data_IF_491355733613
#
_entry.id   IF_491355733613
#
_cell.length_a   1.000
_cell.length_b   1.000
_cell.length_c   1.000
_cell.angle_alpha   90.00
_cell.angle_beta   90.00
_cell.angle_gamma   90.00
#
_symmetry.space_group_name_H-M   'P 1'
#
loop_
_entity.id
_entity.type
_entity.pdbx_description
1 polymer ?
#
# COMPACT_ATOMS: atom_id res chain seq x y z
N UNK A 1 -12.12 -24.17 29.99
CA UNK A 1 -12.36 -23.58 30.43
C UNK A 1 -10.75 -23.28 31.40
N UNK A 2 -9.87 -22.83 30.61
CA UNK A 2 -8.96 -22.40 30.92
C UNK A 2 -8.43 -21.43 30.33
N UNK A 3 -8.68 -20.37 30.93
CA UNK A 3 -8.03 -18.86 30.68
C UNK A 3 -6.35 -18.07 31.01
N UNK A 4 -6.10 -18.20 30.06
CA UNK A 4 -4.34 -17.76 30.07
C UNK A 4 -4.66 -16.51 29.47
N UNK A 5 -4.64 -15.96 30.90
CA UNK A 5 -4.64 -14.44 31.09
C UNK A 5 -3.10 -14.05 30.65
N UNK A 6 -2.60 -13.23 29.30
CA UNK A 6 -1.09 -13.12 29.34
C UNK A 6 -1.08 -11.80 29.50
N UNK A 7 0.00 -11.44 30.32
CA UNK A 7 -0.11 -10.20 31.27
C UNK A 7 0.51 -9.15 29.71
N UNK A 8 -0.10 -7.61 29.71
CA UNK A 8 0.73 -6.81 28.71
C UNK A 8 2.17 -6.35 29.42
N UNK A 9 2.87 -7.07 28.77
CA UNK A 9 4.29 -5.73 29.08
C UNK A 9 4.30 -4.27 28.66
N UNK A 10 4.32 -3.58 29.70
CA UNK A 10 3.83 -1.80 29.41
C UNK A 10 5.70 -1.78 28.77
N UNK A 11 5.12 -1.47 27.30
CA UNK A 11 6.38 0.00 26.39
C UNK A 11 6.56 0.72 27.72
N UNK A 12 7.67 0.40 28.08
CA UNK A 12 8.17 2.04 28.96
C UNK A 12 9.14 2.74 28.13
N UNK A 13 8.47 3.90 27.36
CA UNK A 13 9.39 5.01 26.81
C UNK A 13 10.16 5.58 27.64
N UNK A 14 11.01 5.12 27.32
CA UNK A 14 12.60 5.76 27.87
C UNK A 14 12.75 7.60 26.96
N UNK A 15 12.38 8.35 27.59
CA UNK A 15 12.31 9.76 27.47
C UNK A 15 13.68 10.63 26.60
N UNK A 16 13.97 11.01 25.74
CA UNK A 16 14.74 11.90 24.98
C UNK A 16 15.55 12.85 26.34
N UNK A 17 16.80 13.01 26.55
CA UNK A 17 17.51 14.56 26.05
C UNK A 17 18.41 15.12 25.30
N UNK A 18 18.38 16.12 25.25
CA UNK A 18 19.54 16.66 24.49
C UNK A 18 20.90 16.28 22.98
N UNK A 19 20.18 17.27 22.44
CA UNK A 19 21.50 18.15 21.25
C UNK A 19 23.23 17.88 22.31
N UNK A 20 24.04 17.29 21.95
CA UNK A 20 25.28 17.17 21.88
C UNK A 20 25.72 16.95 20.57
N UNK A 21 26.41 18.09 20.14
CA UNK A 21 27.07 18.27 18.65
C UNK A 21 28.48 17.35 19.07
N UNK A 22 28.94 15.98 19.19
CA UNK A 22 30.27 15.42 19.26
C UNK A 22 30.52 14.27 18.47
N UNK A 23 31.20 14.83 17.16
CA UNK A 23 32.33 13.87 16.32
C UNK A 23 31.80 12.68 15.45
N UNK A 24 31.90 12.97 14.59
CA UNK A 24 31.55 11.89 12.92
C UNK A 24 32.30 10.64 13.34
N UNK A 25 31.90 10.12 14.34
CA UNK A 25 32.03 8.38 14.41
C UNK A 25 31.09 8.15 13.66
N UNK A 26 31.94 7.49 12.18
CA UNK A 26 30.86 6.77 11.20
C UNK A 26 30.34 5.47 11.47
N UNK A 27 28.82 5.45 12.18
CA UNK A 27 28.17 4.50 12.46
C UNK A 27 28.34 3.22 11.59
N UNK A 28 29.25 1.71 12.24
CA UNK A 28 29.62 0.95 11.20
C UNK A 28 28.54 0.50 10.45
N UNK A 29 28.13 0.82 9.39
CA UNK A 29 26.89 -0.11 8.25
C UNK A 29 27.35 -1.08 8.47
N UNK A 30 26.36 -2.03 8.95
CA UNK A 30 26.29 -3.76 9.49
C UNK A 30 25.94 -4.07 7.60
N UNK A 31 26.55 -4.72 7.40
CA UNK A 31 26.61 -4.91 5.79
C UNK A 31 25.12 -5.68 5.73
N UNK A 32 24.74 -5.97 4.65
CA UNK A 32 24.05 -6.57 4.47
C UNK A 32 24.15 -7.83 4.26
N UNK A 33 23.81 -9.16 5.28
CA UNK A 33 24.52 -10.65 5.46
C UNK A 33 24.43 -11.64 3.60
N UNK A 34 25.58 -11.95 3.72
CA UNK A 34 25.69 -11.92 2.49
C UNK A 34 24.81 -13.29 2.01
N UNK A 35 23.90 -14.14 2.74
CA UNK A 35 23.23 -15.00 2.91
C UNK A 35 21.82 -14.83 3.00
N UNK A 36 21.48 -13.33 3.11
CA UNK A 36 20.47 -12.65 3.39
C UNK A 36 18.73 -12.60 2.64
N UNK A 37 19.21 -13.18 1.10
CA UNK A 37 18.02 -13.57 0.08
C UNK A 37 17.67 -14.89 0.85
N UNK A 38 18.67 -15.79 0.99
CA UNK A 38 17.85 -17.66 1.29
C UNK A 38 17.48 -17.52 2.35
N UNK A 39 18.16 -16.68 3.90
CA UNK A 39 17.20 -16.28 4.86
C UNK A 39 15.85 -15.99 4.67
N UNK A 40 15.09 -15.03 4.09
CA UNK A 40 14.21 -13.97 4.26
C UNK A 40 13.48 -15.46 2.83
N UNK A 41 14.28 -15.83 2.11
CA UNK A 41 13.47 -17.16 1.47
C UNK A 41 12.73 -17.84 2.07
N UNK A 42 13.45 -18.38 2.82
CA UNK A 42 13.24 -19.84 3.75
C UNK A 42 12.05 -19.40 4.49
N UNK A 43 12.05 -18.29 5.13
CA UNK A 43 11.00 -18.13 6.10
C UNK A 43 10.04 -17.41 5.59
N UNK A 44 9.97 -17.23 4.47
CA UNK A 44 8.67 -16.37 3.65
C UNK A 44 7.99 -18.36 3.32
N UNK A 45 8.54 -19.21 2.71
CA UNK A 45 8.69 -20.75 2.42
C UNK A 45 8.02 -21.26 3.39
N UNK A 46 8.80 -21.57 4.70
CA UNK A 46 7.71 -22.05 5.25
C UNK A 46 6.68 -21.42 6.04
N UNK A 47 6.36 -20.13 5.83
CA UNK A 47 5.10 -19.82 6.02
C UNK A 47 4.04 -19.80 5.29
N UNK A 48 4.32 -19.81 3.64
CA UNK A 48 3.85 -20.44 2.74
C UNK A 48 3.00 -21.77 2.83
N UNK A 49 4.03 -22.57 3.28
CA UNK A 49 3.66 -24.22 3.40
C UNK A 49 3.20 -24.27 4.59
N UNK A 50 2.42 -23.26 5.76
CA UNK A 50 1.89 -23.46 6.52
C UNK A 50 2.89 -24.20 7.82
N UNK A 51 4.38 -24.34 7.93
CA UNK A 51 5.23 -24.77 8.60
C UNK A 51 4.98 -23.70 10.05
N UNK A 52 4.55 -23.99 11.41
CA UNK A 52 4.81 -23.20 12.58
C UNK A 52 6.13 -22.54 12.83
N UNK A 53 5.63 -21.41 12.82
CA UNK A 53 6.71 -20.18 12.65
C UNK A 53 6.76 -19.30 14.09
N UNK A 54 7.53 -19.07 15.02
CA UNK A 54 7.94 -18.21 16.12
C UNK A 54 7.18 -16.24 15.53
N UNK A 55 6.21 -15.83 15.45
CA UNK A 55 5.97 -14.62 15.15
C UNK A 55 7.15 -13.97 15.35
N UNK A 56 8.06 -13.58 16.40
CA UNK A 56 8.92 -12.91 17.15
C UNK A 56 10.40 -13.04 15.65
N UNK A 57 10.24 -14.35 15.70
CA UNK A 57 11.38 -14.93 14.37
C UNK A 57 10.88 -14.34 13.25
N UNK A 58 10.17 -14.34 12.75
CA UNK A 58 9.03 -13.82 11.23
C UNK A 58 10.03 -12.33 11.27
N UNK A 59 9.28 -11.53 12.43
CA UNK A 59 9.40 -10.12 12.88
C UNK A 59 10.99 -10.02 12.34
N UNK A 60 11.48 -10.34 13.40
CA UNK A 60 13.27 -10.32 12.84
C UNK A 60 14.23 -10.31 11.73
N UNK A 61 13.46 -11.55 11.28
CA UNK A 61 13.83 -11.78 9.79
C UNK A 61 13.58 -10.81 9.16
N UNK A 62 12.34 -10.19 8.97
CA UNK A 62 11.64 -9.35 8.11
C UNK A 62 12.47 -7.64 8.35
N UNK A 63 12.80 -7.16 9.61
CA UNK A 63 12.98 -6.34 9.74
C UNK A 63 14.91 -6.18 9.79
N UNK A 64 15.72 -7.66 9.72
CA UNK A 64 16.49 -7.36 9.50
C UNK A 64 17.03 -7.39 8.06
N UNK A 65 16.34 -7.73 7.19
CA UNK A 65 16.34 -7.96 6.02
C UNK A 65 15.89 -6.21 5.51
N UNK A 66 14.77 -5.33 5.92
CA UNK A 66 14.31 -4.03 5.37
C UNK A 66 15.54 -3.36 5.86
N UNK A 67 16.09 -3.37 7.08
CA UNK A 67 16.98 -2.06 7.46
C UNK A 67 18.84 -2.57 7.13
N UNK A 68 19.00 -3.87 6.89
CA UNK A 68 20.35 -4.13 6.93
C UNK A 68 20.24 -4.21 5.18
N UNK A 69 19.43 -4.98 4.47
CA UNK A 69 19.55 -5.01 2.59
C UNK A 69 18.83 -3.92 2.01
N UNK A 70 18.93 -2.49 2.39
CA UNK A 70 18.21 -1.65 1.65
C UNK A 70 18.08 -1.23 0.08
N UNK A 71 19.59 -2.02 -0.51
CA UNK A 71 19.82 -2.06 -2.03
C UNK A 71 19.11 -3.11 -2.61
N UNK A 72 18.79 -4.13 -2.18
CA UNK A 72 18.24 -5.59 -2.97
C UNK A 72 16.87 -5.47 -2.65
N UNK A 73 16.12 -5.42 -4.45
CA UNK A 73 15.08 -5.03 -4.92
C UNK A 73 13.95 -6.65 -3.74
N UNK A 74 14.43 -7.82 -4.47
CA UNK A 74 14.36 -9.01 -4.14
C UNK A 74 14.49 -9.57 -2.79
N UNK A 75 14.92 -9.15 -1.85
CA UNK A 75 15.18 -9.05 -0.52
C UNK A 75 14.12 -8.12 0.60
N UNK A 76 14.17 -7.25 -0.17
CA UNK A 76 13.28 -6.10 0.33
C UNK A 76 11.72 -6.30 0.18
N UNK A 77 11.40 -6.96 -1.46
CA UNK A 77 9.80 -7.83 -1.41
C UNK A 77 9.47 -8.38 -0.21
N UNK A 78 10.60 -9.87 -0.15
CA UNK A 78 10.42 -10.56 1.20
C UNK A 78 10.12 -10.12 1.71
N UNK A 79 10.53 -8.81 2.68
CA UNK A 79 11.02 -8.35 3.58
C UNK A 79 8.74 -7.77 3.62
N UNK A 80 8.47 -7.18 2.76
CA UNK A 80 7.19 -6.38 2.77
C UNK A 80 6.44 -7.83 3.26
N UNK A 81 6.20 -8.75 2.21
CA UNK A 81 5.51 -9.94 1.97
C UNK A 81 5.48 -10.90 3.38
N UNK A 82 6.90 -10.85 4.38
CA UNK A 82 6.84 -11.03 5.98
C UNK A 82 5.46 -10.80 6.64
N UNK A 83 6.23 -8.94 6.65
CA UNK A 83 5.25 -8.53 7.43
C UNK A 83 3.93 -8.09 7.06
N UNK A 84 3.52 -8.18 5.80
CA UNK A 84 2.03 -8.85 5.46
C UNK A 84 1.35 -10.17 6.15
N UNK A 85 2.09 -10.92 6.16
CA UNK A 85 2.38 -12.57 6.78
C UNK A 85 1.58 -12.07 8.19
N UNK A 86 2.48 -11.37 8.69
CA UNK A 86 2.72 -10.48 10.66
C UNK A 86 1.83 -10.48 10.73
N UNK A 87 1.65 -9.18 9.63
CA UNK A 87 0.49 -8.09 10.41
C UNK A 87 -1.35 -9.05 9.81
N UNK A 88 -1.36 -9.80 9.39
CA UNK A 88 -2.50 -10.57 9.21
C UNK A 88 -2.68 -11.78 10.56
N UNK A 89 -1.78 -12.12 11.08
CA UNK A 89 -1.65 -12.95 11.93
C UNK A 89 -1.65 -12.53 13.59
N UNK A 90 -1.48 -10.51 13.68
CA UNK A 90 -1.79 -10.50 15.21
C UNK A 90 -3.42 -9.06 14.97
N UNK A 91 -4.15 -9.28 16.16
CA UNK A 91 -4.98 -9.02 16.50
C UNK A 91 -4.86 -7.22 16.27
N UNK A 92 -3.76 -7.01 17.36
CA UNK A 92 -3.50 -5.66 17.83
C UNK A 92 -3.69 -4.32 16.71
N UNK A 93 -4.59 -3.75 16.39
CA UNK A 93 -4.54 -2.30 15.91
C UNK A 93 -2.91 -1.58 15.63
N UNK A 94 -2.69 -1.25 16.46
CA UNK A 94 -1.19 -0.86 16.97
C UNK A 94 -0.15 -1.62 16.38
N UNK A 95 -0.07 -3.17 16.34
CA UNK A 95 0.78 -3.74 15.77
C UNK A 95 0.45 -3.87 14.25
N UNK A 96 -0.62 -3.50 14.03
CA UNK A 96 -1.38 -4.03 12.53
C UNK A 96 -0.66 -3.14 11.83
N UNK A 97 -0.54 -1.50 12.65
CA UNK A 97 -0.82 -0.78 11.44
C UNK A 97 1.23 -0.46 11.59
N UNK A 98 1.97 -0.78 12.66
CA UNK A 98 3.73 -0.91 12.59
C UNK A 98 3.86 -1.63 11.66
N UNK A 99 3.50 -3.24 11.50
CA UNK A 99 3.21 -4.05 10.33
C UNK A 99 3.33 -4.08 9.03
N UNK A 100 2.33 -3.20 8.85
CA UNK A 100 1.46 -2.59 7.19
C UNK A 100 2.36 -1.62 6.77
N UNK A 101 2.83 -0.86 7.94
CA UNK A 101 3.73 0.57 7.77
C UNK A 101 4.92 -0.26 7.04
N UNK A 102 5.98 -0.73 7.77
CA UNK A 102 6.67 -1.77 7.48
C UNK A 102 6.95 -2.01 6.08
N UNK A 103 5.34 -3.37 5.85
CA UNK A 103 5.27 -3.61 4.81
C UNK A 103 5.10 -2.43 3.30
N UNK A 104 4.77 -1.46 3.25
CA UNK A 104 4.75 -0.38 2.70
C UNK A 104 5.79 0.41 2.12
N UNK A 105 6.76 0.32 3.34
CA UNK A 105 7.99 0.80 3.32
C UNK A 105 9.03 0.05 2.10
N UNK A 106 9.13 -1.26 2.58
CA UNK A 106 9.67 -2.35 2.01
C UNK A 106 9.07 -2.41 0.48
N UNK A 107 7.55 -2.07 0.36
CA UNK A 107 7.49 -2.39 -1.19
C UNK A 107 7.54 -1.14 -1.73
N UNK A 108 8.15 0.49 -1.19
CA UNK A 108 8.50 1.25 -1.66
C UNK A 108 10.02 1.12 -2.23
N UNK A 109 10.90 0.98 -1.17
CA UNK A 109 12.12 -0.01 -1.48
C UNK A 109 12.75 -0.97 -2.37
N UNK A 110 11.85 -1.90 -2.64
CA UNK A 110 11.41 -2.70 -3.73
C UNK A 110 11.48 -2.12 -5.19
N UNK A 111 10.72 -0.83 -4.87
CA UNK A 111 10.28 -0.42 -6.42
C UNK A 111 11.54 0.35 -6.46
N UNK A 112 12.36 1.42 -5.64
CA UNK A 112 13.26 2.02 -6.02
C UNK A 112 14.41 1.67 -5.89
N UNK A 113 14.78 0.17 -6.27
CA UNK A 113 16.25 -0.71 -5.98
C UNK A 113 15.65 -1.89 -6.82
N UNK A 114 14.67 -2.13 -7.99
CA UNK A 114 14.17 -2.83 -8.57
C UNK A 114 15.43 -2.69 -9.74
N UNK A 115 16.26 -3.52 -10.15
CA UNK A 115 17.30 -3.74 -11.71
C UNK A 115 16.45 -4.68 -12.13
N UNK A 116 16.19 -4.35 -13.42
CA UNK A 116 15.53 -5.13 -14.49
C UNK A 116 16.44 -6.22 -14.93
N UNK A 117 16.14 -7.79 -14.67
CA UNK A 117 16.45 -8.69 -14.93
C UNK A 117 18.01 -9.39 -14.41
N UNK A 118 18.10 -9.55 -13.01
CA UNK A 118 19.12 -10.35 -12.22
C UNK A 118 18.80 -11.12 -11.45
N UNK A 119 17.03 -11.18 -11.32
CA UNK A 119 16.93 -11.48 -10.17
C UNK A 119 17.27 -12.80 -9.08
N UNK A 120 17.13 -12.39 -7.88
CA UNK A 120 18.57 -12.90 -6.77
C UNK A 120 18.10 -14.81 -6.82
N UNK A 121 18.97 -14.80 -7.10
CA UNK A 121 19.05 -16.91 -7.08
C UNK A 121 19.14 -17.59 -5.84
N UNK A 122 18.34 -18.18 -5.31
CA UNK A 122 18.21 -19.18 -3.92
C UNK A 122 17.92 -20.62 -4.24
N UNK A 123 18.44 -21.14 -3.55
CA UNK A 123 18.09 -22.39 -3.55
C UNK A 123 16.40 -23.30 -3.03
N UNK A 124 15.52 -23.32 -3.78
CA UNK A 124 14.34 -24.45 -3.17
C UNK A 124 14.27 -25.67 -1.96
N UNK A 125 13.16 -25.34 -1.46
CA UNK A 125 13.79 -26.93 -0.81
C UNK A 125 13.93 -28.29 -0.96
N UNK A 126 13.88 -28.31 -2.33
CA UNK A 126 14.07 -29.66 -2.90
C UNK A 126 15.25 -29.48 -3.87
N UNK A 127 15.96 -28.45 -3.45
CA UNK A 127 17.43 -28.27 -3.63
C UNK A 127 17.90 -27.35 -5.06
N UNK A 128 16.55 -27.09 -5.79
CA UNK A 128 16.30 -26.70 -7.36
C UNK A 128 17.44 -24.93 -7.03
N UNK A 129 17.64 -24.41 -7.90
CA UNK A 129 17.76 -22.94 -8.17
C UNK A 129 16.08 -22.33 -8.66
N UNK A 130 15.99 -21.15 -7.75
CA UNK A 130 14.39 -20.42 -8.08
C UNK A 130 15.18 -19.23 -7.89
N UNK A 131 14.95 -18.34 -8.95
CA UNK A 131 15.04 -16.92 -9.21
C UNK A 131 13.89 -16.06 -8.47
N UNK A 132 14.47 -15.28 -7.75
CA UNK A 132 13.13 -14.51 -7.25
C UNK A 132 12.95 -13.02 -8.23
N UNK A 133 11.62 -13.05 -8.14
CA UNK A 133 10.87 -12.27 -9.02
C UNK A 133 9.78 -11.24 -8.56
N UNK A 134 10.44 -10.61 -7.49
CA UNK A 134 9.36 -10.47 -6.52
C UNK A 134 8.55 -8.94 -6.63
N UNK A 135 8.71 -8.19 -7.94
CA UNK A 135 8.26 -7.20 -7.89
C UNK A 135 6.63 -7.27 -8.23
N UNK A 136 6.04 -8.24 -9.24
CA UNK A 136 4.77 -8.82 -9.22
C UNK A 136 4.00 -9.05 -8.16
N UNK A 137 4.27 -9.81 -7.40
CA UNK A 137 3.90 -10.51 -5.87
C UNK A 137 3.94 -9.46 -4.68
N UNK A 138 4.71 -8.59 -4.59
CA UNK A 138 4.98 -7.43 -3.67
C UNK A 138 3.89 -6.16 -3.97
N UNK A 139 4.19 -5.70 -5.08
CA UNK A 139 2.86 -4.88 -5.84
C UNK A 139 1.37 -5.43 -5.83
N UNK A 140 1.25 -6.70 -5.93
CA UNK A 140 -0.40 -7.33 -5.56
C UNK A 140 -0.23 -7.08 -4.54
N UNK A 141 0.36 -7.42 -3.63
CA UNK A 141 0.23 -7.36 -2.09
C UNK A 141 -0.49 -5.91 -1.47
N UNK A 142 0.56 -4.81 -2.38
CA UNK A 142 -0.29 -3.48 -2.08
C UNK A 142 -1.24 -3.15 -2.63
N UNK A 143 -1.76 -3.45 -3.68
CA UNK A 143 -2.76 -3.06 -4.13
C UNK A 143 -4.16 -3.75 -3.35
N UNK A 144 -4.07 -5.48 -3.38
CA UNK A 144 -4.68 -6.20 -2.63
C UNK A 144 -4.87 -6.25 -1.02
N UNK A 145 -3.96 -6.08 -0.42
CA UNK A 145 -4.15 -6.17 1.21
C UNK A 145 -3.41 -4.87 2.03
N UNK A 146 -1.75 -4.29 1.49
CA UNK A 146 -1.42 -3.68 2.25
C UNK A 146 -2.23 -2.00 2.36
N UNK A 147 -2.44 -1.77 1.00
CA UNK A 147 -3.44 -0.52 1.34
C UNK A 147 -4.88 -0.40 1.56
N UNK A 148 -5.44 -1.48 0.99
CA UNK A 148 -6.67 -1.51 2.01
C UNK A 148 -6.58 -1.69 3.39
N UNK A 149 -5.72 -2.78 3.95
CA UNK A 149 -5.60 -2.65 5.54
C UNK A 149 -5.52 -1.28 5.79
N UNK A 150 -4.21 -0.36 5.59
CA UNK A 150 -3.71 0.60 6.15
C UNK A 150 -5.17 1.70 6.32
N UNK A 151 -5.93 1.59 5.17
CA UNK A 151 -7.13 2.54 5.09
C UNK A 151 -8.37 1.74 5.74
N UNK A 152 -8.44 0.88 6.05
CA UNK A 152 -9.32 0.32 6.93
C UNK A 152 -8.85 0.91 8.28
N UNK A 153 -7.55 0.57 9.09
CA UNK A 153 -6.91 1.29 9.86
C UNK A 153 -7.29 2.68 10.18
N UNK A 154 -6.85 3.22 8.93
CA UNK A 154 -7.08 4.97 9.47
C UNK A 154 -8.74 5.51 9.50
N UNK A 155 -9.18 4.51 8.90
CA UNK A 155 -11.27 4.94 8.35
C UNK A 155 -12.26 4.33 9.48
N UNK A 156 -11.67 2.96 10.12
CA UNK A 156 -12.78 2.53 11.16
C UNK A 156 -12.77 3.13 12.19
N UNK A 157 -13.87 3.60 12.71
CA UNK A 157 -14.44 4.69 13.73
C UNK A 157 -14.13 3.60 15.31
N UNK A 158 -13.60 4.33 15.85
CA UNK A 158 -13.10 4.06 17.30
C UNK A 158 -11.53 2.76 17.06
N UNK A 159 -10.63 2.42 15.62
CA UNK A 159 -10.19 2.04 15.91
C UNK A 159 -8.80 2.88 14.62
N UNK A 160 -9.11 4.22 14.74
CA UNK A 160 -8.50 5.19 13.82
C UNK A 160 -6.94 5.19 14.69
N UNK A 161 -6.04 4.77 13.44
CA UNK A 161 -4.77 4.63 13.53
C UNK A 161 -4.42 5.21 12.05
N UNK A 162 -4.02 6.73 12.23
CA UNK A 162 -3.70 6.81 10.81
C UNK A 162 -2.64 7.02 10.58
N UNK A 163 -1.84 6.15 9.25
CA UNK A 163 -0.91 6.33 9.14
C UNK A 163 -0.70 7.53 8.10
N UNK A 164 0.53 7.61 8.02
CA UNK A 164 1.26 9.26 7.39
C UNK A 164 0.86 9.46 5.95
N UNK A 165 1.13 8.35 5.52
CA UNK A 165 -0.34 8.51 4.25
C UNK A 165 -1.33 9.06 3.69
N UNK A 166 -2.16 8.91 4.76
CA UNK A 166 -3.17 9.26 4.76
C UNK A 166 -3.61 10.70 5.54
N UNK A 167 -2.37 11.13 5.96
CA UNK A 167 -2.73 12.49 6.75
C UNK A 167 -2.72 13.44 5.44
N UNK A 168 -3.97 14.16 5.74
CA UNK A 168 -4.96 15.20 5.20
C UNK A 168 -3.76 16.70 4.54
N UNK A 169 -2.99 16.75 5.49
CA UNK A 169 -2.50 18.40 5.38
C UNK A 169 -1.55 18.82 4.91
N UNK A 170 -0.94 17.30 4.30
CA UNK A 170 0.78 17.71 4.11
C UNK A 170 0.60 17.16 2.31
N UNK A 171 1.16 18.37 1.54
CA UNK A 171 0.90 18.06 0.19
C UNK A 171 2.61 17.10 -0.09
N UNK A 172 2.41 15.99 -0.90
CA UNK A 172 3.43 14.97 -1.44
C UNK A 172 4.31 15.63 -1.74
N UNK A 173 5.90 16.00 -1.57
CA UNK A 173 6.98 17.07 -1.21
C UNK A 173 7.39 16.08 -2.91
N UNK A 174 7.60 14.98 -3.59
CA UNK A 174 8.04 14.65 -4.68
C UNK A 174 7.19 12.84 -4.81
N UNK A 175 6.91 12.91 -5.88
CA UNK A 175 6.97 11.47 -6.40
C UNK A 175 7.15 9.86 -5.13
N UNK A 176 6.07 9.45 -4.73
CA UNK A 176 6.98 8.08 -3.68
C UNK A 176 7.70 7.13 -4.27
N UNK A 177 7.10 6.78 -6.11
CA UNK A 177 7.67 5.69 -6.97
C UNK A 177 8.80 6.44 -7.24
N UNK A 178 9.05 5.03 -8.35
CA UNK A 178 10.45 5.79 -9.57
C UNK A 178 9.36 5.93 -10.65
N UNK A 179 10.11 6.97 -11.16
CA UNK A 179 9.91 7.57 -12.57
C UNK A 179 9.64 6.16 -13.44
N UNK A 180 10.33 5.73 -13.50
CA UNK A 180 10.76 4.69 -14.92
C UNK A 180 9.68 3.69 -14.81
N UNK A 181 9.32 3.13 -14.17
CA UNK A 181 8.23 1.88 -14.12
C UNK A 181 6.90 2.27 -14.10
N UNK A 182 6.52 3.44 -13.29
CA UNK A 182 5.15 3.91 -13.04
C UNK A 182 4.11 2.91 -12.24
N UNK A 183 4.37 1.51 -12.68
CA UNK A 183 3.37 0.53 -12.05
C UNK A 183 3.25 0.87 -10.77
N UNK A 184 4.07 1.07 -9.68
CA UNK A 184 3.88 0.87 -8.11
C UNK A 184 2.86 2.44 -7.98
N UNK A 185 2.99 3.38 -8.54
CA UNK A 185 1.89 4.03 -8.20
C UNK A 185 0.12 3.48 -8.81
N UNK A 186 0.02 2.89 -9.78
CA UNK A 186 -1.00 2.44 -10.18
C UNK A 186 -1.43 1.14 -9.09
N UNK A 187 -1.03 0.83 -8.75
CA UNK A 187 -0.71 -0.61 -7.70
C UNK A 187 -1.65 0.03 -6.69
N UNK A 188 -0.85 1.04 -6.03
CA UNK A 188 -1.35 2.00 -4.81
C UNK A 188 -2.80 2.61 -5.15
N UNK A 189 -2.93 3.29 -6.49
CA UNK A 189 -4.42 3.96 -6.72
C UNK A 189 -5.46 3.03 -7.03
N UNK A 190 -5.19 1.67 -7.71
CA UNK A 190 -6.18 0.39 -7.63
C UNK A 190 -6.47 0.34 -6.16
N UNK A 191 -5.62 -0.15 -5.22
CA UNK A 191 -5.92 -0.24 -3.96
C UNK A 191 -7.02 0.65 -3.26
N UNK A 192 -6.18 2.19 -3.45
CA UNK A 192 -7.78 3.42 -2.99
C UNK A 192 -8.90 2.99 -3.46
N UNK A 193 -8.74 2.46 -4.84
CA UNK A 193 -9.86 2.66 -5.70
C UNK A 193 -11.21 1.58 -5.16
N UNK A 194 -10.56 0.65 -4.69
CA UNK A 194 -11.21 -0.52 -3.92
C UNK A 194 -10.94 -0.22 -2.21
N UNK A 195 -10.96 0.35 -2.07
CA UNK A 195 -10.57 0.83 -0.43
C UNK A 195 -12.51 1.07 0.25
N UNK A 196 -12.78 1.24 1.62
CA UNK A 196 -13.75 1.23 2.41
C UNK A 196 -14.43 2.80 2.32
N UNK A 197 -15.49 2.63 1.22
CA UNK A 197 -16.81 3.73 1.05
C UNK A 197 -17.62 4.35 2.13
N UNK A 198 -17.17 3.85 3.81
CA UNK A 198 -18.18 3.99 4.62
C UNK A 198 -18.20 5.85 4.98
N UNK A 199 -18.76 6.37 5.63
CA UNK A 199 -18.98 8.09 5.43
C UNK A 199 -17.71 8.41 5.81
N UNK A 200 -16.72 7.79 6.70
CA UNK A 200 -15.47 8.20 7.50
C UNK A 200 -14.31 8.24 6.78
N UNK A 201 -14.38 7.31 5.80
CA UNK A 201 -13.44 6.87 5.19
C UNK A 201 -13.02 7.84 3.79
N UNK A 202 -14.33 8.33 3.51
CA UNK A 202 -14.08 9.21 1.78
C UNK A 202 -13.19 9.88 1.63
N UNK A 203 -13.38 10.79 2.76
CA UNK A 203 -12.42 12.02 2.71
C UNK A 203 -10.93 11.71 3.04
N UNK A 204 -10.49 10.92 3.99
CA UNK A 204 -9.09 10.03 4.28
C UNK A 204 -8.72 9.41 1.76
N UNK A 205 -9.43 8.57 1.74
CA UNK A 205 -8.93 8.05 0.74
C UNK A 205 -8.92 8.56 -0.61
N UNK A 206 -9.70 9.71 -0.60
CA UNK A 206 -9.83 10.80 -1.75
C UNK A 206 -8.59 11.81 -1.84
N UNK A 207 -8.31 12.32 -0.52
CA UNK A 207 -7.55 12.82 -0.59
C UNK A 207 -6.16 12.40 -0.73
N UNK A 208 -5.54 11.38 -0.49
CA UNK A 208 -4.89 10.66 -1.02
C UNK A 208 -4.63 10.01 -2.48
N UNK A 209 -5.82 10.09 -2.78
CA UNK A 209 -5.65 9.76 -4.82
C UNK A 209 -5.10 10.99 -5.05
N UNK A 210 -5.53 12.40 -4.39
CA UNK A 210 -5.84 13.48 -4.87
C UNK A 210 -4.10 13.92 -4.46
N UNK A 211 -3.49 13.85 -3.83
CA UNK A 211 -2.14 14.03 -3.12
C UNK A 211 -1.38 13.31 -4.08
N UNK A 212 -1.64 12.31 -4.88
CA UNK A 212 -0.71 11.39 -5.63
C UNK A 212 -1.17 11.83 -7.05
N UNK A 213 -2.65 11.96 -7.43
CA UNK A 213 -2.48 13.19 -8.88
C UNK A 213 -1.85 14.03 -8.73
N UNK A 214 -1.71 15.05 -8.00
CA UNK A 214 -0.76 15.89 -8.03
C UNK A 214 0.84 15.85 -7.87
N UNK A 215 1.32 14.92 -7.51
CA UNK A 215 2.72 14.53 -7.18
C UNK A 215 3.08 13.69 -8.34
N UNK A 216 2.26 13.63 -8.87
CA UNK A 216 2.48 12.48 -10.53
C UNK A 216 1.82 12.57 -11.89
N UNK A 217 2.07 14.17 -12.39
CA UNK A 217 1.08 14.96 -13.13
C UNK A 217 1.50 13.50 -14.20
N UNK A 218 2.48 12.61 -15.24
CA UNK A 218 2.54 12.03 -15.81
C UNK A 218 1.73 10.61 -16.12
N UNK A 219 0.60 10.59 -14.78
CA UNK A 219 0.09 9.79 -14.37
C UNK A 219 -1.52 10.41 -14.40
N UNK A 220 -1.57 11.42 -14.45
CA UNK A 220 -2.85 11.94 -13.85
C UNK A 220 -4.42 11.57 -14.50
N UNK A 221 -4.50 10.72 -15.59
CA UNK A 221 -5.35 10.34 -16.15
C UNK A 221 -5.59 8.73 -15.62
N UNK A 222 -4.83 8.08 -14.87
CA UNK A 222 -4.94 7.12 -14.13
C UNK A 222 -5.74 7.23 -12.32
N UNK A 223 -5.39 8.42 -12.20
CA UNK A 223 -6.13 9.17 -10.82
C UNK A 223 -7.04 9.25 -11.14
N UNK A 224 -7.33 9.78 -12.21
CA UNK A 224 -9.02 10.18 -12.64
C UNK A 224 -9.92 9.16 -12.55
N UNK A 225 -9.43 7.95 -13.35
CA UNK A 225 -9.95 6.79 -13.27
C UNK A 225 -10.38 6.04 -11.88
N UNK A 226 -9.08 6.11 -11.18
CA UNK A 226 -9.41 5.57 -9.66
C UNK A 226 -10.30 6.41 -9.04
N UNK A 227 -10.11 7.71 -9.12
CA UNK A 227 -11.15 8.60 -7.91
C UNK A 227 -12.53 8.66 -8.78
N UNK A 228 -12.80 8.51 -10.20
CA UNK A 228 -13.93 8.04 -10.20
C UNK A 228 -14.55 6.92 -9.93
N UNK A 229 -13.80 5.84 -10.33
CA UNK A 229 -14.00 4.09 -9.54
C UNK A 229 -14.77 4.66 -8.11
N UNK A 230 -13.65 5.22 -7.33
CA UNK A 230 -14.23 5.04 -5.95
C UNK A 230 -15.28 5.93 -5.33
N UNK A 231 -15.50 7.24 -6.08
CA UNK A 231 -16.72 7.93 -5.87
C UNK A 231 -17.90 7.87 -6.11
N UNK A 232 -17.65 6.92 -7.22
CA UNK A 232 -19.03 6.06 -7.72
C UNK A 232 -19.70 5.06 -6.86
N UNK A 233 -18.45 4.05 -6.06
CA UNK A 233 -18.75 3.13 -5.30
C UNK A 233 -19.33 3.97 -4.00
N UNK A 234 -18.74 5.23 -3.67
CA UNK A 234 -19.39 6.33 -2.34
C UNK A 234 -20.42 6.91 -2.54
N UNK A 235 -21.11 6.88 -4.10
CA UNK A 235 -22.12 7.37 -4.99
C UNK A 235 -23.14 6.33 -4.25
N UNK A 236 -23.34 5.01 -3.96
CA UNK A 236 -24.06 4.07 -3.89
C UNK A 236 -24.13 3.67 -2.69
N UNK A 237 -22.82 3.04 -1.72
CA UNK A 237 -22.33 3.34 -0.31
C UNK A 237 -23.55 4.52 0.79
N UNK A 238 -23.69 5.31 0.25
CA UNK A 238 -24.47 6.79 0.97
C UNK A 238 -25.92 7.11 0.27
N UNK A 239 -26.25 6.10 -0.49
CA UNK A 239 -27.86 6.45 -1.16
C UNK A 239 -28.51 6.59 -0.28
N UNK A 240 -28.54 6.21 1.24
CA UNK A 240 -29.63 6.35 2.48
C UNK A 240 -29.23 8.42 2.84
N UNK A 241 -27.64 8.71 2.21
CA UNK A 241 -27.67 10.46 2.53
C UNK A 241 -28.02 10.90 1.52
N UNK A 242 -29.12 11.50 0.37
CA UNK A 242 -29.20 11.81 -0.57
C UNK A 242 -28.39 12.71 -1.43
N UNK A 243 -27.58 13.89 -0.26
CA UNK A 243 -26.79 14.69 -0.03
C UNK A 243 -25.16 14.77 -0.74
N UNK A 244 -25.16 13.69 0.29
CA UNK A 244 -23.44 12.79 -0.04
C UNK A 244 -23.45 12.11 -1.08
N UNK A 245 -24.85 10.92 -1.23
CA UNK A 245 -24.63 10.35 -2.59
C UNK A 245 -24.44 10.98 -3.78
N UNK A 246 -25.24 12.63 -4.16
CA UNK A 246 -24.87 13.36 -5.06
C UNK A 246 -23.90 14.05 -5.69
N UNK A 247 -23.38 14.50 -4.25
CA UNK A 247 -21.71 15.02 -4.37
C UNK A 247 -20.73 14.36 -4.82
N UNK A 248 -20.42 12.54 -4.39
CA UNK A 248 -20.00 11.82 -4.83
C UNK A 248 -20.15 11.35 -5.88
N UNK A 249 -21.56 10.97 -6.72
CA UNK A 249 -21.93 10.75 -8.16
C UNK A 249 -21.39 12.13 -8.81
N UNK A 250 -21.16 13.72 -8.74
CA UNK A 250 -20.79 14.63 -9.01
C UNK A 250 -19.04 14.66 -9.42
N UNK A 251 -19.02 14.29 -7.79
CA UNK A 251 -17.13 13.63 -7.90
C UNK A 251 -16.90 12.97 -9.25
N UNK A 252 -17.42 11.73 -8.85
CA UNK A 252 -17.49 11.05 -9.92
C UNK A 252 -17.43 11.31 -11.52
N UNK A 253 -18.52 11.91 -12.08
CA UNK A 253 -18.40 12.16 -12.86
C UNK A 253 -17.58 13.17 -13.57
N UNK A 254 -17.25 14.32 -12.88
CA UNK A 254 -15.92 15.11 -13.19
C UNK A 254 -14.66 14.38 -13.29
N UNK A 255 -14.68 13.41 -12.78
CA UNK A 255 -13.19 12.60 -12.79
C UNK A 255 -13.41 11.90 -14.39
N UNK A 256 -14.15 10.85 -14.27
CA UNK A 256 -14.29 10.24 -15.50
C UNK A 256 -14.53 11.07 -17.16
N UNK A 257 -15.17 12.22 -16.78
CA UNK A 257 -15.09 13.11 -17.91
C UNK A 257 -13.22 14.08 -17.83
N UNK A 258 -12.48 14.20 -17.07
CA UNK A 258 -11.12 14.46 -17.11
C UNK A 258 -10.18 13.10 -17.56
N UNK A 259 -10.43 11.81 -16.95
CA UNK A 259 -9.38 10.25 -17.68
C UNK A 259 -10.27 10.90 -19.43
N UNK A 260 -11.77 10.92 -19.58
CA UNK A 260 -11.89 10.82 -20.89
C UNK A 260 -11.73 11.92 -22.14
N UNK A 261 -11.15 12.97 -21.83
CA UNK A 261 -10.10 13.98 -22.25
C UNK A 261 -8.86 13.60 -22.44
N UNK A 262 -8.30 13.37 -21.10
CA UNK A 262 -6.84 12.78 -21.40
C UNK A 262 -6.65 11.44 -21.73
N UNK A 263 -7.47 10.17 -22.15
CA UNK A 263 -7.36 8.87 -23.10
C UNK A 263 -6.37 8.66 -24.10
N UNK A 264 -6.99 9.59 -24.72
CA UNK A 264 -6.16 9.67 -26.07
C UNK A 264 -4.57 10.15 -26.58
N UNK A 265 -4.27 10.58 -25.12
CA UNK A 265 -2.48 10.38 -24.82
C UNK A 265 -2.20 9.27 -23.87
N UNK A 266 -3.12 8.22 -22.90
CA UNK A 266 -2.32 7.87 -22.24
C UNK A 266 -2.19 6.37 -22.99
N UNK A 267 -0.95 6.13 -22.81
CA UNK A 267 -0.27 4.59 -23.02
C UNK A 267 -0.22 3.89 -22.25
N UNK A 268 -0.88 2.57 -22.31
CA UNK A 268 -0.81 1.55 -21.54
C UNK A 268 -2.11 0.52 -21.89
N UNK A 269 -2.01 -0.74 -21.06
CA UNK A 269 -2.78 -2.02 -21.61
C UNK A 269 -4.59 -2.36 -21.20
N UNK A 270 -4.47 -1.63 -20.38
CA UNK A 270 -6.18 -1.33 -20.02
C UNK A 270 -6.62 0.05 -19.96
N UNK A 271 -5.90 0.89 -20.52
CA UNK A 271 -6.89 2.06 -21.24
C UNK A 271 -8.40 1.80 -21.37
N UNK A 272 -8.60 1.28 -22.63
CA UNK A 272 -9.62 0.89 -22.80
C UNK A 272 -10.75 -0.22 -22.20
N UNK A 273 -10.16 -0.70 -21.52
CA UNK A 273 -10.74 -1.28 -20.33
C UNK A 273 -11.44 -0.28 -19.32
N UNK A 274 -10.52 0.81 -18.76
CA UNK A 274 -10.83 1.74 -17.82
C UNK A 274 -11.56 2.93 -18.70
N UNK A 275 -11.93 3.11 -19.58
CA UNK A 275 -12.54 3.69 -20.54
C UNK A 275 -13.69 3.23 -20.57
N UNK A 276 -14.15 1.66 -20.90
CA UNK A 276 -15.60 0.93 -20.94
C UNK A 276 -16.14 0.97 -19.66
N UNK A 277 -15.27 0.75 -18.75
CA UNK A 277 -16.04 0.79 -17.27
C UNK A 277 -16.40 2.33 -16.64
N UNK A 278 -15.81 3.44 -17.11
CA UNK A 278 -16.47 4.58 -16.93
C UNK A 278 -17.49 4.71 -17.62
N UNK A 279 -17.48 4.11 -19.16
CA UNK A 279 -18.71 4.80 -19.27
C UNK A 279 -20.06 4.19 -19.22
N UNK A 280 -19.95 2.90 -18.63
CA UNK A 280 -21.29 2.02 -18.28
C UNK A 280 -21.40 2.77 -17.10
N UNK A 281 -20.19 3.31 -16.00
CA UNK A 281 -20.32 4.48 -15.03
C UNK A 281 -21.31 5.20 -14.70
N UNK A 282 -20.98 6.16 -16.23
CA UNK A 282 -21.67 7.44 -16.13
C UNK A 282 -22.67 7.17 -16.41
N UNK A 283 -23.05 6.38 -17.38
CA UNK A 283 -24.89 5.92 -17.67
C UNK A 283 -25.51 5.72 -16.27
N UNK A 284 -25.20 4.77 -15.37
CA UNK A 284 -25.69 4.24 -14.43
C UNK A 284 -25.83 5.25 -13.51
N UNK A 285 -24.77 6.54 -13.00
CA UNK A 285 -24.88 7.26 -12.26
C UNK A 285 -26.12 8.36 -12.75
N UNK A 286 -25.97 8.82 -13.69
CA UNK A 286 -26.89 9.79 -14.25
C UNK A 286 -28.69 8.65 -14.75
N UNK A 287 -28.34 7.75 -14.81
CA UNK A 287 -30.11 7.17 -14.51
C UNK A 287 -29.97 7.17 -12.84
N UNK A 288 -29.25 7.30 -12.30
CA UNK A 288 -29.97 7.09 -10.49
C UNK A 288 -29.93 8.71 -10.32
N UNK A 289 -29.30 9.57 -10.58
CA UNK A 289 -29.03 10.69 -10.10
C UNK A 289 -29.51 11.39 -11.21
N UNK A 290 -30.70 11.63 -12.02
CA UNK A 290 -31.18 12.34 -13.15
C UNK A 290 -31.21 13.75 -12.81
N UNK A 291 -31.18 14.33 -12.04
CA UNK A 291 -30.68 16.14 -11.44
C UNK A 291 -29.34 16.71 -11.55
N UNK A 292 -28.58 15.06 -11.45
CA UNK A 292 -27.33 15.97 -11.65
C UNK A 292 -26.40 17.55 -12.04
N UNK A 293 -27.47 17.47 -13.59
CA UNK A 293 -26.66 18.53 -14.56
C UNK A 293 -27.72 19.69 -14.58
N UNK A 294 -28.40 19.57 -13.50
CA UNK A 294 -29.55 20.86 -12.83
C UNK A 294 -28.80 21.58 -11.58
#
# INVERSE_FOLDING_TARGET
MIRARLAAALFSLAAAPALAEAGEGAAETIACPENAAQIVFNMHAAIELGVPTALEKVYETAEIAATRCPGSSDIQGLAALLFVSLAGAVEDPDTQLTLFSKAYDAALRTDHTFDSGTGTAVTGGDGAEVKLYLYGPVFTALESVIIPQLAILATTPGRERVHPIFAEEAPLAAYPYTANRGSGVEYEARGLSGASTAPGAVGAISARLLRLQAACPKRAAYFDWALAAYFNRAAYANEFRPGEARKHARAALAHAAAFSRAAPATRGSDADKNADFLSRMTVNLRDKFPDLDQ
#
